data_IF_911096532841
#
_entry.id   IF_911096532841
#
_cell.length_a   1.000
_cell.length_b   1.000
_cell.length_c   1.000
_cell.angle_alpha   90.00
_cell.angle_beta   90.00
_cell.angle_gamma   90.00
#
_symmetry.space_group_name_H-M   'P 1'
#
loop_
_entity.id
_entity.type
_entity.pdbx_description
1 polymer ?
#
# COMPACT_ATOMS: atom_id res chain seq x y z
N UNK A 1 5.44 -0.22 29.90
CA UNK A 1 5.22 -0.36 28.19
C UNK A 1 5.69 0.44 26.99
N UNK A 2 6.68 0.41 26.50
CA UNK A 2 6.71 1.58 25.43
C UNK A 2 6.31 1.17 24.33
N UNK A 3 4.95 2.41 24.18
CA UNK A 3 4.00 2.09 22.69
C UNK A 3 4.90 2.33 21.74
N UNK A 4 4.52 1.41 21.29
CA UNK A 4 5.91 1.06 19.85
C UNK A 4 4.96 2.40 18.88
N UNK A 5 6.03 3.08 17.99
CA UNK A 5 5.53 4.26 17.29
C UNK A 5 5.29 3.99 15.93
N UNK A 6 4.33 4.79 15.93
CA UNK A 6 3.56 4.85 14.31
C UNK A 6 4.16 5.21 13.51
N UNK A 7 4.36 4.79 12.11
CA UNK A 7 4.93 5.85 11.15
C UNK A 7 3.95 5.63 9.64
N UNK A 8 3.52 7.09 9.81
CA UNK A 8 2.44 7.01 8.49
C UNK A 8 3.12 8.31 7.62
N UNK A 9 3.18 7.99 6.25
CA UNK A 9 3.43 8.85 4.93
C UNK A 9 2.31 8.57 4.20
N UNK A 10 1.87 9.89 3.97
CA UNK A 10 1.01 10.09 2.80
C UNK A 10 2.00 11.00 1.52
N UNK A 11 1.87 10.38 0.26
CA UNK A 11 1.98 11.26 -0.61
C UNK A 11 1.08 11.13 -2.19
N UNK A 12 1.36 12.34 -2.51
CA UNK A 12 0.42 12.54 -3.77
C UNK A 12 0.79 11.72 -4.89
N UNK A 13 0.09 10.58 -5.80
CA UNK A 13 0.50 10.11 -6.95
C UNK A 13 0.77 11.47 -7.79
N UNK A 14 2.14 10.67 -8.63
CA UNK A 14 2.38 11.99 -10.23
C UNK A 14 2.03 11.70 -11.20
N UNK A 15 1.10 11.66 -12.10
CA UNK A 15 0.59 10.91 -13.06
C UNK A 15 -0.39 10.00 -13.25
N UNK A 16 -0.03 8.92 -13.63
CA UNK A 16 -0.02 7.30 -13.12
C UNK A 16 0.31 6.44 -12.28
N UNK A 17 0.85 7.19 -11.56
CA UNK A 17 1.50 6.52 -11.05
C UNK A 17 2.72 5.39 -11.03
N UNK A 18 3.03 4.81 -12.58
CA UNK A 18 3.48 3.80 -12.82
C UNK A 18 4.19 2.98 -12.24
N UNK A 19 5.74 4.46 -12.38
CA UNK A 19 7.03 3.71 -11.37
C UNK A 19 6.69 3.28 -10.13
N UNK A 20 5.95 3.90 -9.07
CA UNK A 20 5.41 3.48 -7.83
C UNK A 20 4.79 2.17 -8.00
N UNK A 21 3.64 1.92 -8.85
CA UNK A 21 3.15 0.71 -8.93
C UNK A 21 4.29 -0.57 -9.17
N UNK A 22 5.12 -0.12 -10.08
CA UNK A 22 6.22 -0.94 -10.31
C UNK A 22 7.14 -1.52 -9.59
N UNK A 23 7.12 -0.54 -8.62
CA UNK A 23 7.85 -1.23 -7.07
C UNK A 23 7.61 -1.67 -6.69
N UNK A 24 6.01 -1.45 -5.92
CA UNK A 24 4.94 -2.30 -4.92
C UNK A 24 4.87 -3.69 -5.69
N UNK A 25 4.58 -3.87 -6.92
CA UNK A 25 4.17 -4.99 -7.61
C UNK A 25 5.03 -5.62 -7.95
N UNK A 26 6.81 -5.15 -7.69
CA UNK A 26 8.28 -5.88 -8.00
C UNK A 26 7.92 -6.45 -9.46
N UNK A 27 8.05 -5.71 -10.26
CA UNK A 27 8.17 -5.59 -11.59
C UNK A 27 9.44 -4.76 -12.13
N UNK A 28 9.66 -4.21 -11.14
CA UNK A 28 11.13 -3.85 -11.03
C UNK A 28 11.70 -4.16 -9.87
N UNK A 29 12.83 -4.64 -9.61
CA UNK A 29 13.88 -5.53 -8.72
C UNK A 29 14.58 -3.82 -7.70
N UNK A 30 13.95 -3.05 -6.98
CA UNK A 30 14.50 -2.31 -5.92
C UNK A 30 16.30 -2.50 -5.46
N UNK A 31 17.22 -2.04 -5.60
CA UNK A 31 18.80 -2.35 -4.97
C UNK A 31 18.59 -2.70 -3.60
N UNK A 32 17.38 -2.13 -2.20
CA UNK A 32 17.27 -2.61 -1.21
C UNK A 32 16.26 -3.51 -0.39
N UNK A 33 15.84 -4.40 -2.11
CA UNK A 33 14.92 -5.77 -1.96
C UNK A 33 15.82 -6.65 -2.01
N UNK A 34 15.54 -7.61 -0.99
CA UNK A 34 15.96 -9.04 -1.04
C UNK A 34 15.07 -10.30 -1.79
N UNK A 35 15.52 -10.32 -2.74
CA UNK A 35 14.54 -11.36 -4.08
C UNK A 35 14.57 -12.35 -3.83
N UNK A 36 15.39 -12.70 -2.20
CA UNK A 36 15.00 -14.18 -2.08
C UNK A 36 13.62 -14.29 -0.45
N UNK A 37 13.38 -13.22 -0.40
CA UNK A 37 12.09 -12.71 0.86
C UNK A 37 11.15 -11.86 -0.23
N UNK A 38 11.41 -11.98 -1.41
CA UNK A 38 9.98 -11.66 -1.92
C UNK A 38 8.50 -12.65 -2.11
N UNK A 39 8.93 -13.71 -1.97
CA UNK A 39 7.75 -14.48 -1.82
C UNK A 39 7.03 -14.12 -0.12
N UNK A 40 7.97 -13.56 0.81
CA UNK A 40 7.37 -12.72 2.07
C UNK A 40 6.12 -11.55 1.70
N UNK A 41 6.13 -11.34 0.49
CA UNK A 41 5.33 -9.71 0.32
C UNK A 41 4.05 -10.20 -0.14
N UNK A 42 2.72 -9.35 0.64
CA UNK A 42 1.28 -9.91 0.39
C UNK A 42 0.38 -9.42 0.06
N UNK A 43 -0.39 -9.26 -0.89
CA UNK A 43 -1.46 -8.08 -1.23
C UNK A 43 -2.60 -8.65 -0.20
N UNK A 44 -3.07 -7.36 0.73
CA UNK A 44 -4.11 -7.13 1.58
C UNK A 44 -5.23 -7.20 1.04
N UNK A 45 -5.61 -6.31 0.05
CA UNK A 45 -6.58 -5.81 -1.34
C UNK A 45 -6.47 -6.54 -2.37
N UNK A 46 -7.55 -7.31 -2.48
CA UNK A 46 -7.64 -8.04 -4.14
C UNK A 46 -8.43 -7.08 -5.33
N UNK A 47 -7.54 -7.02 -6.25
CA UNK A 47 -8.47 -6.15 -7.31
C UNK A 47 -9.72 -6.44 -7.56
N UNK A 48 -10.58 -5.73 -8.03
CA UNK A 48 -11.70 -6.14 -9.01
C UNK A 48 -11.72 -6.96 -10.28
N UNK A 49 -12.57 -7.92 -10.37
CA UNK A 49 -12.14 -8.46 -11.78
C UNK A 49 -11.72 -7.78 -12.60
N UNK A 50 -11.25 -8.35 -13.68
CA UNK A 50 -9.92 -7.81 -14.87
C UNK A 50 -9.37 -6.63 -14.92
N UNK A 51 -9.28 -6.18 -13.52
CA UNK A 51 -7.85 -5.71 -13.03
C UNK A 51 -6.73 -6.23 -12.46
N UNK A 52 -5.77 -5.73 -13.15
CA UNK A 52 -4.49 -6.56 -13.23
C UNK A 52 -3.20 -5.96 -12.25
N UNK A 53 -3.56 -4.87 -11.73
CA UNK A 53 -2.33 -3.94 -11.04
C UNK A 53 -2.95 -2.98 -10.36
N UNK A 54 -2.51 -2.13 -9.47
CA UNK A 54 -2.87 -0.95 -9.09
C UNK A 54 -2.74 0.12 -9.60
N UNK A 55 -2.28 0.62 -10.82
CA UNK A 55 -2.64 1.86 -12.01
C UNK A 55 -3.65 1.47 -12.20
N UNK A 56 -4.50 0.09 -13.20
CA UNK A 56 -5.88 -0.29 -13.25
C UNK A 56 -6.56 0.19 -12.05
N UNK A 57 -6.64 -0.37 -11.08
CA UNK A 57 -6.98 -0.24 -9.69
C UNK A 57 -7.43 1.21 -9.56
N UNK A 58 -7.10 2.09 -9.49
CA UNK A 58 -6.61 3.40 -9.16
C UNK A 58 -7.78 4.10 -10.63
N UNK A 59 -7.12 3.62 -11.70
CA UNK A 59 -8.19 4.66 -12.69
C UNK A 59 -9.36 3.80 -12.95
N UNK A 60 -10.04 2.18 -12.54
CA UNK A 60 -11.41 1.75 -12.56
C UNK A 60 -11.77 1.99 -11.24
N UNK A 61 -11.23 2.56 -10.22
CA UNK A 61 -12.29 3.62 -9.77
C UNK A 61 -12.54 5.10 -9.50
N UNK A 62 -11.80 5.90 -10.28
CA UNK A 62 -12.15 6.74 -10.35
C UNK A 62 -13.09 6.79 -11.53
N UNK A 63 -12.75 6.05 -12.52
CA UNK A 63 -14.16 6.11 -13.57
C UNK A 63 -15.31 5.23 -13.16
N UNK A 64 -15.47 4.59 -11.90
CA UNK A 64 -16.61 3.82 -11.44
C UNK A 64 -17.08 5.01 -10.19
N UNK A 65 -16.86 6.34 -10.19
CA UNK A 65 -16.70 7.04 -8.22
C UNK A 65 -18.02 8.40 -8.85
N UNK A 66 -18.61 8.35 -9.79
CA UNK A 66 -19.90 9.08 -10.36
C UNK A 66 -19.25 10.60 -10.37
N UNK A 67 -17.89 10.57 -10.88
CA UNK A 67 -17.04 11.67 -11.11
C UNK A 67 -18.05 12.18 -12.39
N UNK A 68 -18.53 13.32 -12.76
CA UNK A 68 -19.26 14.15 -13.48
C UNK A 68 -18.67 15.09 -14.51
N UNK A 69 -17.50 15.83 -13.65
CA UNK A 69 -16.36 16.43 -14.29
C UNK A 69 -15.31 16.00 -14.93
N UNK A 70 -15.07 16.50 -16.25
CA UNK A 70 -13.56 16.11 -16.62
C UNK A 70 -12.22 16.51 -15.48
N UNK A 71 -11.57 15.19 -14.84
CA UNK A 71 -10.14 15.41 -14.33
C UNK A 71 -8.89 16.30 -15.11
N UNK A 72 -8.70 16.84 -14.18
CA UNK A 72 -7.87 17.91 -14.75
C UNK A 72 -6.75 17.40 -15.19
N UNK A 73 -5.42 17.18 -15.83
CA UNK A 73 -4.31 17.01 -16.20
C UNK A 73 -3.29 17.17 -15.05
N UNK A 74 -3.41 18.20 -13.95
CA UNK A 74 -2.69 18.25 -12.62
C UNK A 74 -3.16 17.69 -11.98
N UNK A 75 -4.82 16.62 -11.55
CA UNK A 75 -5.52 16.75 -10.42
C UNK A 75 -4.90 15.32 -9.75
N UNK A 76 -4.49 15.41 -8.53
CA UNK A 76 -4.16 14.14 -7.95
C UNK A 76 -5.10 13.25 -7.73
N UNK A 77 -4.49 12.04 -8.65
CA UNK A 77 -5.86 10.71 -8.59
C UNK A 77 -5.73 9.69 -7.94
N UNK A 78 -4.32 9.71 -6.93
CA UNK A 78 -4.44 8.87 -5.91
C UNK A 78 -3.80 9.57 -5.00
N UNK A 79 -3.53 8.80 -3.34
CA UNK A 79 -2.76 9.42 -2.14
C UNK A 79 -2.09 7.76 -2.33
N UNK A 80 -0.94 7.77 -1.91
CA UNK A 80 -0.08 6.47 -1.51
C UNK A 80 0.24 7.05 -0.26
N UNK A 81 0.23 5.90 0.67
CA UNK A 81 0.02 5.63 1.74
C UNK A 81 1.68 4.64 2.12
N UNK A 82 2.15 4.87 2.93
CA UNK A 82 2.89 3.81 3.68
C UNK A 82 3.17 4.13 5.04
N UNK A 83 2.81 3.07 5.24
CA UNK A 83 2.22 2.66 7.09
C UNK A 83 3.59 1.62 7.30
N UNK A 84 4.33 1.87 9.03
CA UNK A 84 4.92 0.97 9.45
C UNK A 84 5.29 1.09 10.75
N UNK A 85 6.43 0.83 11.57
CA UNK A 85 6.90 1.19 12.74
C UNK A 85 8.63 1.37 12.65
N UNK A 86 9.12 1.67 13.79
CA UNK A 86 10.35 0.86 13.99
C UNK A 86 11.10 0.23 13.79
N UNK A 87 12.09 0.01 13.03
CA UNK A 87 12.55 -1.39 13.01
C UNK A 87 12.74 -2.50 14.11
N UNK A 88 12.84 -1.95 15.60
CA UNK A 88 13.15 -2.67 16.25
C UNK A 88 11.40 -3.07 16.87
N UNK A 89 10.42 -2.11 16.53
CA UNK A 89 9.25 -2.44 17.27
C UNK A 89 8.46 -3.63 15.64
N UNK A 90 9.35 -3.30 14.64
CA UNK A 90 8.01 -4.05 13.30
C UNK A 90 8.92 -5.81 13.67
N UNK A 91 10.28 -5.50 14.09
CA UNK A 91 10.67 -7.10 14.37
C UNK A 91 10.12 -7.73 15.40
N UNK A 92 9.97 -6.60 16.36
CA UNK A 92 9.14 -7.17 17.68
C UNK A 92 7.29 -7.80 17.11
N UNK A 93 7.11 -7.34 16.22
CA UNK A 93 5.66 -7.22 16.54
C UNK A 93 5.66 -9.02 15.05
N UNK A 94 6.68 -8.86 14.45
CA UNK A 94 6.49 -10.23 13.28
C UNK A 94 7.38 -11.29 14.22
N UNK A 95 8.04 -11.19 15.20
CA UNK A 95 8.70 -12.08 15.86
C UNK A 95 7.31 -12.82 17.02
N UNK A 96 6.50 -11.97 17.71
CA UNK A 96 5.22 -12.26 18.61
C UNK A 96 4.05 -12.65 17.69
N UNK A 97 4.05 -13.19 16.04
CA UNK A 97 3.46 -13.43 15.42
C UNK A 97 2.49 -12.59 14.94
N UNK A 98 1.98 -11.49 15.53
CA UNK A 98 1.25 -10.35 15.27
C UNK A 98 1.24 -9.68 14.32
N UNK A 99 1.88 -9.90 12.83
CA UNK A 99 1.84 -9.11 11.96
C UNK A 99 0.99 -9.32 11.13
N UNK A 100 -0.18 -10.49 11.14
CA UNK A 100 -0.57 -10.43 10.65
C UNK A 100 -2.27 -9.26 11.37
N UNK A 101 -2.07 -9.35 12.44
CA UNK A 101 -3.21 -8.59 13.44
C UNK A 101 -2.73 -7.14 12.88
N UNK A 102 -1.52 -6.83 13.34
CA UNK A 102 -1.26 -5.25 12.67
C UNK A 102 -1.77 -5.02 10.97
N UNK A 103 -1.05 -6.27 10.36
CA UNK A 103 -1.70 -5.75 9.20
C UNK A 103 -3.42 -5.73 8.87
N UNK A 104 -4.14 -6.42 9.43
CA UNK A 104 -5.58 -6.26 9.17
C UNK A 104 -6.20 -4.98 10.08
N UNK A 105 -5.85 -4.57 10.94
CA UNK A 105 -5.79 -3.57 11.95
C UNK A 105 -5.72 -2.12 11.18
N UNK A 106 -4.23 -2.36 10.11
CA UNK A 106 -4.21 -1.06 9.36
C UNK A 106 -4.89 -0.78 8.20
N UNK A 107 -5.34 -1.85 7.57
CA UNK A 107 -6.12 -2.21 6.12
C UNK A 107 -7.61 -1.38 7.10
N UNK A 108 -8.00 -2.18 7.90
CA UNK A 108 -9.22 -1.49 8.93
C UNK A 108 -9.30 -0.06 9.12
N UNK A 109 -8.15 0.62 9.93
CA UNK A 109 -8.07 2.35 9.84
C UNK A 109 -8.35 2.65 8.81
N UNK A 110 -7.04 2.09 7.35
CA UNK A 110 -7.17 3.45 6.21
C UNK A 110 -8.75 2.87 5.53
N UNK A 111 -9.22 1.89 5.38
CA UNK A 111 -11.14 1.66 5.35
C UNK A 111 -11.93 2.88 5.96
N UNK A 112 -11.66 2.74 7.09
CA UNK A 112 -12.26 3.75 8.51
C UNK A 112 -12.14 5.12 7.88
N UNK A 113 -10.90 5.11 7.55
CA UNK A 113 -10.38 6.93 7.67
C UNK A 113 -10.59 7.31 5.54
N UNK A 114 -10.61 6.42 4.67
CA UNK A 114 -10.21 7.01 3.58
C UNK A 114 -11.93 6.59 2.64
N UNK A 115 -12.42 5.38 3.21
CA UNK A 115 -13.22 4.54 2.45
C UNK A 115 -13.37 3.57 1.92
N UNK A 116 -13.83 2.27 2.24
CA UNK A 116 -13.18 0.96 1.87
C UNK A 116 -13.26 0.81 -0.14
N UNK A 117 -14.25 1.70 -0.72
CA UNK A 117 -14.41 1.41 -2.02
C UNK A 117 -12.86 2.96 -2.65
N UNK A 118 -12.55 3.32 -1.70
CA UNK A 118 -11.08 4.14 -1.79
C UNK A 118 -9.84 3.22 -1.73
N UNK A 119 -9.93 2.41 -0.68
CA UNK A 119 -8.74 1.67 -0.53
C UNK A 119 -8.77 1.02 -1.80
N UNK A 120 -7.94 1.00 -3.01
CA UNK A 120 -7.79 0.34 -4.26
C UNK A 120 -7.15 -0.84 -4.33
N UNK A 121 -5.58 -0.53 -3.46
CA UNK A 121 -4.50 -1.40 -3.22
C UNK A 121 -3.88 -1.21 -1.75
N UNK A 122 -3.77 -2.43 -1.14
CA UNK A 122 -2.91 -2.32 -0.01
C UNK A 122 -1.96 -3.98 0.03
N UNK A 123 -0.38 -3.34 -0.10
CA UNK A 123 0.18 -4.77 -0.09
C UNK A 123 1.75 -4.29 0.99
N UNK A 124 1.89 -5.57 1.39
CA UNK A 124 2.90 -5.56 2.82
C UNK A 124 4.27 -5.77 1.92
N UNK A 125 5.16 -5.54 2.67
CA UNK A 125 6.44 -5.59 1.85
C UNK A 125 7.06 -6.17 2.97
N UNK A 126 8.17 -7.21 3.12
CA UNK A 126 8.72 -7.96 3.67
C UNK A 126 10.66 -7.99 3.47
N UNK A 127 10.65 -8.18 2.38
CA UNK A 127 11.59 -8.32 1.56
C UNK A 127 12.88 -6.71 1.63
N UNK A 128 12.35 -5.94 2.32
CA UNK A 128 13.21 -4.84 2.75
C UNK A 128 13.55 -5.13 3.99
N UNK A 129 14.34 -3.84 4.47
CA UNK A 129 15.08 -3.02 5.97
C UNK A 129 13.72 -3.50 6.95
N UNK A 130 12.89 -2.54 6.42
CA UNK A 130 11.31 -2.70 7.96
C UNK A 130 10.41 -3.15 6.98
N UNK A 131 9.62 -4.07 7.55
CA UNK A 131 8.14 -4.44 7.37
C UNK A 131 7.37 -3.33 7.03
N UNK A 132 6.33 -2.85 5.89
CA UNK A 132 5.73 -1.76 5.78
C UNK A 132 4.47 -2.15 4.98
N UNK A 133 3.44 -1.58 4.83
CA UNK A 133 2.37 -1.78 3.82
C UNK A 133 2.31 -0.26 2.93
N UNK A 134 2.07 -0.58 2.18
CA UNK A 134 1.66 0.36 0.62
C UNK A 134 0.50 0.74 0.22
N UNK A 135 -0.39 1.31 0.52
CA UNK A 135 -1.63 1.55 0.18
C UNK A 135 -1.52 2.49 -1.47
#
# INVERSE_FOLDING_TARGET
MRLPCVVLHLKKASGNDAGTSAHIERTIHPKNADESRTHLNRELIGFPQSVKNRTEAIQHRIENAGITRKIGKNQVRAIGVMLSSSPDDMKRIEEAGNLNDWCADSVDWLQKTFGAENLVSAVLHRDETTPHIHA
#
